data_IF_233373464023
#
_entry.id   IF_233373464023
#
_cell.length_a   1.000
_cell.length_b   1.000
_cell.length_c   1.000
_cell.angle_alpha   90.00
_cell.angle_beta   90.00
_cell.angle_gamma   90.00
#
_symmetry.space_group_name_H-M   'P 1'
#
loop_
_entity.id
_entity.type
_entity.pdbx_description
1 polymer ?
#
# COMPACT_ATOMS: atom_id res chain seq x y z
N UNK A 1 -1.67 -0.57 -18.19
CA UNK A 1 -2.23 -1.22 -17.33
C UNK A 1 -4.07 -1.15 -16.46
N UNK A 2 -4.56 -2.18 -16.27
CA UNK A 2 -6.23 -2.43 -15.87
C UNK A 2 -6.63 -2.90 -14.93
N UNK A 3 -7.20 -2.12 -14.48
CA UNK A 3 -8.16 -2.89 -13.05
C UNK A 3 -9.10 -3.63 -13.61
N UNK A 4 -9.82 -4.62 -12.61
CA UNK A 4 -10.40 -5.48 -12.78
C UNK A 4 -11.29 -5.20 -12.24
N UNK A 5 -12.08 -4.19 -11.47
CA UNK A 5 -12.55 -3.99 -10.32
C UNK A 5 -13.37 -2.83 -10.77
N UNK A 6 -14.52 -2.69 -10.67
CA UNK A 6 -16.04 -1.40 -10.93
C UNK A 6 -15.85 -0.74 -9.35
N UNK A 7 -15.21 -0.58 -8.42
CA UNK A 7 -15.48 -0.12 -7.29
C UNK A 7 -14.19 -0.12 -6.33
N UNK A 8 -14.55 0.12 -5.03
CA UNK A 8 -13.01 0.45 -4.19
C UNK A 8 -13.56 -0.55 -3.05
N UNK A 9 -13.40 -1.70 -2.23
CA UNK A 9 -13.30 -1.97 -1.30
C UNK A 9 -12.34 -1.24 0.42
N UNK A 10 -12.56 -0.12 0.92
CA UNK A 10 -11.72 0.90 1.96
C UNK A 10 -11.90 0.34 3.20
N UNK A 11 -11.25 0.27 3.66
CA UNK A 11 -11.06 -0.10 5.19
C UNK A 11 -10.90 1.43 5.82
N UNK A 12 -12.11 1.77 7.01
CA UNK A 12 -12.74 2.82 7.26
C UNK A 12 -12.02 2.94 8.92
N UNK A 13 -11.39 2.29 9.27
CA UNK A 13 -11.30 2.54 10.79
C UNK A 13 -10.02 3.47 11.27
N UNK A 14 -10.68 4.40 11.99
CA UNK A 14 -9.97 5.79 12.40
C UNK A 14 -10.16 6.69 10.88
N UNK A 15 -11.48 6.70 9.54
CA UNK A 15 -11.80 7.30 9.20
C UNK A 15 -11.54 8.87 9.58
N UNK A 16 -11.10 9.91 8.75
CA UNK A 16 -11.44 11.18 9.15
C UNK A 16 -11.56 11.95 7.73
N UNK A 17 -12.40 13.08 7.49
CA UNK A 17 -12.55 13.34 6.68
C UNK A 17 -11.38 14.50 6.07
N UNK A 18 -10.84 15.06 7.40
CA UNK A 18 -9.63 15.96 6.71
C UNK A 18 -8.48 15.04 6.24
N UNK A 19 -8.56 14.10 6.31
CA UNK A 19 -6.77 12.95 6.35
C UNK A 19 -6.99 12.07 4.81
N UNK A 20 -8.68 11.75 4.79
CA UNK A 20 -9.11 10.92 3.51
C UNK A 20 -10.61 11.42 3.24
N UNK A 21 -10.74 12.97 2.55
CA UNK A 21 -11.59 13.34 1.64
C UNK A 21 -12.12 12.30 1.20
N UNK A 22 -11.54 11.95 -0.45
CA UNK A 22 -11.85 11.36 -1.07
C UNK A 22 -12.39 9.89 -0.70
N UNK A 23 -12.36 9.31 -0.01
CA UNK A 23 -12.61 7.89 0.80
C UNK A 23 -14.00 8.31 1.49
N UNK A 24 -14.08 9.57 2.17
CA UNK A 24 -14.84 10.23 3.55
C UNK A 24 -16.20 10.34 2.03
N UNK A 25 -15.83 11.27 1.56
CA UNK A 25 -17.04 11.79 0.45
C UNK A 25 -17.58 10.49 -0.64
N UNK A 26 -16.83 9.74 -0.65
CA UNK A 26 -17.13 8.33 -1.67
C UNK A 26 -18.77 7.32 -0.63
N UNK A 27 -18.37 7.53 0.76
CA UNK A 27 -19.85 7.03 1.41
C UNK A 27 -20.89 7.84 1.19
N UNK A 28 -21.73 7.46 0.54
CA UNK A 28 -22.81 8.09 -0.04
C UNK A 28 -23.52 7.04 -0.29
N UNK A 29 -25.09 7.52 -0.25
CA UNK A 29 -26.14 6.35 -1.19
C UNK A 29 -25.40 5.96 -2.15
N UNK A 30 -25.97 4.45 -2.02
CA UNK A 30 -24.93 3.70 -3.45
C UNK A 30 -23.72 2.58 -2.81
N UNK A 31 -23.40 2.88 -1.73
CA UNK A 31 -21.93 2.82 -1.16
C UNK A 31 -22.67 1.52 0.02
N UNK A 32 -21.46 0.63 0.72
CA UNK A 32 -22.12 -0.48 1.36
C UNK A 32 -20.90 -0.58 2.52
N UNK A 33 -21.57 -0.08 3.86
CA UNK A 33 -20.59 0.41 5.02
C UNK A 33 -20.77 -1.50 5.79
N UNK A 34 -19.48 -2.23 6.51
CA UNK A 34 -20.03 -3.23 6.81
C UNK A 34 -18.72 -3.05 7.71
N UNK A 35 -19.29 -3.81 9.57
CA UNK A 35 -19.25 -3.81 10.56
C UNK A 35 -18.71 -2.33 11.17
N UNK A 36 -18.77 -1.13 10.86
CA UNK A 36 -19.18 -0.18 11.60
C UNK A 36 -20.04 0.27 12.43
N UNK A 37 -19.73 0.94 13.32
CA UNK A 37 -20.53 1.26 14.42
C UNK A 37 -21.23 2.42 14.34
N UNK A 38 -22.86 1.91 14.36
CA UNK A 38 -23.93 2.81 13.93
C UNK A 38 -24.67 3.03 15.54
N UNK A 39 -24.80 4.47 15.95
CA UNK A 39 -26.04 4.82 16.86
C UNK A 39 -27.55 4.95 16.71
N UNK A 40 -28.11 5.20 17.66
CA UNK A 40 -29.63 5.47 17.40
C UNK A 40 -30.13 6.27 16.37
N UNK A 41 -29.36 7.23 15.87
CA UNK A 41 -29.68 8.40 15.19
C UNK A 41 -29.01 8.49 13.67
N UNK A 42 -28.07 7.24 13.46
CA UNK A 42 -27.38 6.88 12.22
C UNK A 42 -26.12 7.57 12.13
N UNK A 43 -25.95 8.02 12.97
CA UNK A 43 -24.21 9.00 13.03
C UNK A 43 -23.13 6.93 13.44
N UNK A 44 -22.16 7.27 12.80
CA UNK A 44 -21.06 6.56 12.28
C UNK A 44 -20.29 6.90 13.10
N UNK A 45 -19.72 5.64 13.72
CA UNK A 45 -18.26 5.71 14.67
C UNK A 45 -17.31 4.89 14.17
N UNK A 46 -16.49 5.62 13.40
CA UNK A 46 -15.16 5.51 12.63
C UNK A 46 -13.96 4.49 13.77
N UNK A 47 -13.99 5.31 14.64
CA UNK A 47 -13.26 4.66 15.51
C UNK A 47 -13.82 3.67 16.84
N UNK A 48 -14.46 3.38 16.42
CA UNK A 48 -14.95 1.98 17.35
C UNK A 48 -14.25 0.91 16.77
N UNK A 49 -13.93 0.07 17.34
CA UNK A 49 -13.45 -1.36 16.70
C UNK A 49 -13.63 -2.80 17.99
N UNK A 50 -14.20 -2.07 18.61
CA UNK A 50 -15.04 -4.00 19.48
C UNK A 50 -15.67 -4.55 18.74
N UNK A 51 -15.98 -4.43 17.70
CA UNK A 51 -16.08 -5.92 16.59
C UNK A 51 -15.18 -6.05 15.89
N UNK A 52 -14.79 -5.23 14.92
CA UNK A 52 -13.02 -5.62 14.50
C UNK A 52 -12.82 -4.06 13.87
N UNK A 53 -11.19 -4.46 13.93
CA UNK A 53 -10.30 -3.34 13.65
C UNK A 53 -10.34 -3.06 12.03
N UNK A 54 -11.40 -4.48 11.16
CA UNK A 54 -11.59 -4.41 9.87
C UNK A 54 -12.61 -3.96 9.30
N UNK A 55 -13.18 -2.75 9.93
CA UNK A 55 -14.17 -2.03 9.47
C UNK A 55 -13.99 -1.74 8.12
N UNK A 56 -15.41 -1.76 7.35
CA UNK A 56 -15.27 -1.70 5.36
C UNK A 56 -15.93 -0.76 5.10
N UNK A 57 -15.71 -0.12 3.97
CA UNK A 57 -17.37 0.38 2.87
C UNK A 57 -16.44 -0.41 1.40
N UNK A 58 -17.70 -0.67 0.76
CA UNK A 58 -17.64 -0.53 -0.66
C UNK A 58 -18.48 0.58 -1.46
N UNK A 59 -17.93 1.13 -2.53
CA UNK A 59 -18.77 1.88 -3.67
C UNK A 59 -17.90 1.77 -4.74
N UNK A 60 -18.69 2.00 -5.74
CA UNK A 60 -18.79 2.49 -7.35
C UNK A 60 -17.37 3.12 -7.54
N UNK A 61 -16.58 2.84 -8.35
CA UNK A 61 -15.19 3.81 -8.71
C UNK A 61 -15.85 5.30 -8.77
N UNK A 62 -16.58 5.68 -9.44
CA UNK A 62 -17.43 6.55 -9.96
C UNK A 62 -17.98 7.76 -8.52
N UNK A 63 -17.65 6.94 -7.82
CA UNK A 63 -17.60 7.58 -6.12
C UNK A 63 -16.95 8.70 -5.84
N UNK A 64 -15.52 8.24 -6.01
CA UNK A 64 -14.35 9.47 -6.27
C UNK A 64 -14.26 9.87 -7.89
N UNK A 65 -13.66 11.36 -7.37
CA UNK A 65 -14.24 12.40 -8.49
C UNK A 65 -13.10 12.16 -9.79
N UNK A 66 -11.64 11.98 -9.38
CA UNK A 66 -10.56 12.07 -9.79
C UNK A 66 -10.26 10.63 -10.25
N UNK A 67 -10.37 10.22 -11.36
CA UNK A 67 -10.33 8.84 -11.65
C UNK A 67 -10.37 8.55 -13.28
N UNK A 68 -9.70 7.52 -13.11
CA UNK A 68 -9.48 7.32 -15.05
C UNK A 68 -11.00 6.81 -15.35
N UNK A 69 -11.27 7.67 -17.02
CA UNK A 69 -12.70 7.38 -17.85
C UNK A 69 -12.25 7.30 -19.17
N UNK A 70 -13.07 6.60 -19.96
CA UNK A 70 -14.96 5.92 -19.46
C UNK A 70 -14.02 4.42 -18.87
N UNK A 71 -13.12 3.85 -18.92
CA UNK A 71 -12.47 2.72 -18.50
C UNK A 71 -11.22 3.27 -17.78
N UNK A 72 -11.42 2.07 -16.55
CA UNK A 72 -10.46 2.38 -15.75
C UNK A 72 -9.20 1.20 -15.82
N UNK A 73 -7.96 1.83 -17.07
CA UNK A 73 -6.96 1.63 -17.39
C UNK A 73 -6.00 2.69 -18.04
N UNK A 74 -4.84 2.43 -17.79
CA UNK A 74 -3.84 3.00 -18.52
C UNK A 74 -2.41 2.52 -18.45
N UNK A 75 -1.08 3.75 -19.25
CA UNK A 75 0.07 3.30 -19.59
C UNK A 75 0.43 2.10 -18.80
N UNK A 76 1.95 1.64 -19.69
CA UNK A 76 2.64 1.07 -18.73
C UNK A 76 3.50 1.68 -17.67
N UNK A 77 3.14 1.05 -16.07
CA UNK A 77 4.09 1.96 -15.19
C UNK A 77 5.16 2.29 -15.07
N UNK A 78 5.55 3.16 -14.58
CA UNK A 78 6.62 4.06 -14.48
C UNK A 78 7.66 3.40 -13.20
N UNK A 79 6.64 3.19 -12.68
CA UNK A 79 7.22 3.20 -11.37
C UNK A 79 6.21 2.24 -10.18
N UNK A 80 7.47 1.00 -9.73
CA UNK A 80 6.78 0.32 -8.93
C UNK A 80 6.70 0.23 -7.32
N UNK A 81 5.63 -0.04 -6.59
CA UNK A 81 6.13 0.43 -5.34
C UNK A 81 5.20 -0.82 -4.43
N UNK A 82 6.29 -1.24 -4.06
CA UNK A 82 6.44 -2.53 -3.04
C UNK A 82 5.63 -2.00 -1.43
N UNK A 83 4.35 -1.85 -0.89
CA UNK A 83 4.58 -1.21 0.37
C UNK A 83 4.40 -2.36 1.24
N UNK A 84 5.43 -1.96 2.60
CA UNK A 84 5.65 -3.20 3.59
C UNK A 84 5.63 -2.86 4.87
N UNK A 85 4.58 -3.36 5.54
CA UNK A 85 3.99 -2.37 6.65
C UNK A 85 5.02 -3.43 7.75
N UNK A 86 6.69 -2.27 8.18
CA UNK A 86 7.46 -3.64 8.78
C UNK A 86 7.42 -3.40 10.34
N UNK A 87 6.99 -4.48 11.49
CA UNK A 87 6.96 -4.44 12.58
C UNK A 87 7.68 -3.84 13.30
N UNK A 88 9.21 -4.21 12.84
CA UNK A 88 10.69 -4.58 13.54
C UNK A 88 10.90 -3.02 13.46
N UNK A 89 10.60 -2.20 12.56
CA UNK A 89 11.36 -1.21 12.70
C UNK A 89 12.44 -0.99 12.21
N UNK A 90 12.83 -1.87 10.73
CA UNK A 90 14.14 -2.21 10.85
C UNK A 90 14.39 -1.13 9.30
N UNK A 91 13.11 -1.75 8.24
CA UNK A 91 13.12 -1.08 6.85
C UNK A 91 13.41 0.64 6.85
N UNK A 92 13.68 0.80 6.48
CA UNK A 92 14.21 2.86 5.86
C UNK A 92 12.65 2.91 5.37
N UNK A 93 12.26 3.93 5.39
CA UNK A 93 10.95 4.69 4.59
C UNK A 93 11.10 4.42 3.16
N UNK A 94 11.99 4.57 2.71
CA UNK A 94 12.09 4.23 1.00
C UNK A 94 13.54 3.76 0.73
N UNK A 95 13.45 2.68 -0.02
CA UNK A 95 14.59 2.58 -1.08
C UNK A 95 14.59 2.00 -1.88
N UNK A 96 15.28 2.83 -2.79
CA UNK A 96 15.27 2.66 -4.42
C UNK A 96 15.58 1.50 -4.83
N UNK A 97 15.12 0.55 -5.15
CA UNK A 97 15.69 -1.28 -5.47
C UNK A 97 16.30 -1.36 -7.06
N UNK A 98 16.88 -2.49 -7.15
CA UNK A 98 17.69 -2.54 -8.18
C UNK A 98 17.10 -3.87 -9.42
N UNK A 99 17.66 -4.35 -10.37
CA UNK A 99 16.86 -5.58 -10.76
C UNK A 99 16.40 -6.89 -9.96
N UNK A 100 17.52 -7.46 -9.01
CA UNK A 100 17.50 -8.76 -8.28
C UNK A 100 16.86 -8.07 -7.45
N UNK A 101 17.29 -6.73 -6.66
CA UNK A 101 16.29 -6.71 -5.18
C UNK A 101 15.09 -6.17 -5.74
N UNK A 102 14.30 -6.25 -7.00
CA UNK A 102 12.99 -5.78 -6.73
C UNK A 102 12.71 -7.64 -6.95
N UNK A 103 13.29 -8.22 -7.69
CA UNK A 103 12.78 -9.73 -7.67
C UNK A 103 12.60 -10.47 -6.23
N UNK A 104 14.13 -10.10 -5.37
CA UNK A 104 14.07 -10.53 -4.18
C UNK A 104 12.84 -10.42 -3.42
N UNK A 105 12.49 -8.63 -3.17
CA UNK A 105 11.55 -8.38 -2.55
C UNK A 105 10.13 -8.71 -3.01
N UNK A 106 9.84 -8.72 -4.27
CA UNK A 106 8.51 -9.71 -4.50
C UNK A 106 8.13 -10.96 -4.04
N UNK A 107 9.07 -11.41 -3.97
CA UNK A 107 9.31 -12.93 -3.71
C UNK A 107 8.98 -13.60 -2.81
N UNK A 108 10.08 -12.08 -1.80
CA UNK A 108 9.56 -12.57 -0.13
C UNK A 108 8.55 -12.19 0.34
N UNK A 109 7.68 -10.93 0.09
CA UNK A 109 6.72 -10.17 0.03
C UNK A 109 6.30 -9.92 1.63
N UNK A 110 7.41 -9.54 2.15
CA UNK A 110 8.07 -9.19 3.81
C UNK A 110 6.90 -8.01 3.93
N UNK A 111 6.16 -8.27 5.28
CA UNK A 111 5.06 -7.41 5.42
C UNK A 111 4.66 -7.64 6.75
N UNK A 112 3.40 -7.32 7.46
CA UNK A 112 2.73 -7.24 8.80
C UNK A 112 1.31 -8.06 8.15
N UNK A 113 0.60 -9.42 8.60
CA UNK A 113 -0.71 -9.07 8.97
C UNK A 113 -1.14 -7.94 9.71
N UNK A 114 -2.27 -7.16 9.62
CA UNK A 114 -2.72 -6.23 10.16
C UNK A 114 -3.52 -6.83 11.13
N UNK A 115 -4.60 -6.54 12.40
CA UNK A 115 -4.91 -6.69 12.92
C UNK A 115 -6.55 -7.08 12.22
N UNK A 116 -7.44 -7.89 12.12
CA UNK A 116 -9.03 -7.67 11.72
C UNK A 116 -8.54 -8.48 10.35
N UNK A 117 -7.29 -8.36 9.64
CA UNK A 117 -7.62 -8.80 8.64
C UNK A 117 -7.95 -10.48 8.00
N UNK A 118 -7.79 -10.86 9.16
CA UNK A 118 -7.41 -13.13 8.99
C UNK A 118 -8.32 -13.24 10.26
N UNK A 119 -8.81 -13.82 10.63
CA UNK A 119 -9.66 -14.57 12.06
C UNK A 119 -8.50 -14.58 12.88
N UNK A 120 -8.59 -14.48 14.23
CA UNK A 120 -7.17 -14.79 15.49
C UNK A 120 -5.73 -13.85 15.41
N UNK A 121 -5.93 -12.33 14.33
CA UNK A 121 -5.20 -11.71 14.38
C UNK A 121 -5.16 -10.40 15.01
N UNK A 122 -4.78 -10.39 15.99
CA UNK A 122 -5.03 -9.24 17.13
C UNK A 122 -4.05 -7.98 16.92
N UNK A 123 -2.84 -8.31 16.55
CA UNK A 123 -1.63 -7.49 16.71
C UNK A 123 -0.92 -7.88 15.45
N UNK A 124 -0.15 -6.67 14.93
CA UNK A 124 0.36 -6.92 13.62
C UNK A 124 1.60 -8.09 13.96
N UNK A 125 1.46 -9.29 13.17
CA UNK A 125 2.08 -10.23 12.91
C UNK A 125 3.20 -10.43 11.80
N UNK A 126 4.28 -10.07 11.38
CA UNK A 126 5.68 -9.88 10.81
C UNK A 126 5.10 -11.24 10.00
N UNK A 127 5.47 -11.81 8.28
CA UNK A 127 4.90 -12.48 7.61
C UNK A 127 5.81 -12.53 6.34
N UNK A 128 5.95 -13.18 5.78
CA UNK A 128 6.40 -13.65 4.08
C UNK A 128 5.46 -13.78 3.16
N UNK A 129 4.41 -13.03 2.63
CA UNK A 129 3.46 -12.97 1.76
C UNK A 129 3.84 -12.64 -0.05
N UNK A 130 4.32 -13.91 -0.56
CA UNK A 130 5.00 -14.07 -1.81
C UNK A 130 3.96 -13.32 -2.59
N UNK A 131 4.60 -12.15 -3.25
CA UNK A 131 3.87 -11.08 -4.32
C UNK A 131 2.96 -10.03 -3.39
N UNK A 132 3.45 -9.94 -2.01
CA UNK A 132 2.37 -9.37 -1.41
C UNK A 132 1.18 -9.60 -1.59
N UNK A 133 0.40 -11.16 -1.54
CA UNK A 133 -0.80 -11.37 -2.08
C UNK A 133 -0.58 -13.30 -2.27
N UNK A 134 0.00 -13.86 -1.47
CA UNK A 134 0.40 -14.80 -0.97
C UNK A 134 -1.11 -16.10 -1.18
N UNK A 135 -2.05 -15.00 -0.27
CA UNK A 135 -3.65 -16.16 -0.03
C UNK A 135 -4.54 -16.17 -1.49
N UNK A 136 -4.01 -15.39 -2.78
CA UNK A 136 -4.72 -15.21 -3.85
C UNK A 136 -3.83 -15.39 -4.90
N UNK A 137 -2.76 -16.49 -4.70
CA UNK A 137 -2.07 -16.74 -5.56
C UNK A 137 -2.65 -17.97 -6.42
N UNK A 138 -2.52 -18.70 -7.54
CA UNK A 138 -3.15 -19.89 -7.98
C UNK A 138 -1.65 -20.26 -8.95
N UNK A 139 -0.67 -19.80 -9.11
CA UNK A 139 0.73 -20.37 -9.85
C UNK A 139 1.63 -20.21 -8.85
N UNK A 140 2.50 -20.81 -9.00
CA UNK A 140 4.14 -20.53 -8.46
C UNK A 140 4.74 -19.05 -8.51
N UNK A 141 4.75 -18.60 -6.94
CA UNK A 141 5.29 -17.12 -7.07
C UNK A 141 6.41 -16.80 -8.23
N UNK A 142 7.16 -18.02 -8.29
CA UNK A 142 8.17 -17.43 -10.00
C UNK A 142 7.75 -17.07 -10.87
N UNK A 143 6.10 -17.45 -11.37
CA UNK A 143 5.56 -16.80 -12.64
C UNK A 143 5.04 -15.54 -12.57
N UNK A 144 5.05 -15.00 -11.21
CA UNK A 144 4.24 -13.38 -10.96
C UNK A 144 5.53 -12.35 -11.18
N UNK A 145 6.22 -13.46 -10.57
CA UNK A 145 7.85 -12.46 -10.46
C UNK A 145 8.20 -12.48 -12.32
N UNK A 146 8.54 -13.47 -13.05
CA UNK A 146 9.12 -13.21 -13.78
C UNK A 146 8.25 -12.55 -15.08
N UNK A 147 7.10 -12.37 -14.99
CA UNK A 147 6.02 -11.54 -16.01
C UNK A 147 6.41 -10.28 -14.94
N UNK A 148 5.99 -9.86 -13.83
CA UNK A 148 6.38 -8.51 -13.26
C UNK A 148 7.95 -8.02 -13.82
N UNK A 149 8.81 -8.52 -13.81
CA UNK A 149 10.49 -8.16 -13.96
C UNK A 149 10.11 -8.04 -15.49
N UNK A 150 9.75 -8.53 -16.41
CA UNK A 150 9.27 -8.84 -18.05
C UNK A 150 8.91 -7.23 -17.78
N UNK A 151 7.77 -6.72 -17.88
CA UNK A 151 6.63 -5.57 -17.82
C UNK A 151 7.98 -4.83 -17.46
N UNK A 152 8.29 -4.48 -16.49
CA UNK A 152 8.82 -3.38 -16.00
C UNK A 152 10.51 -3.48 -16.67
N UNK A 153 11.17 -3.96 -17.56
CA UNK A 153 12.24 -3.71 -18.06
C UNK A 153 11.68 -3.61 -19.72
N UNK A 154 10.67 -4.01 -20.27
CA UNK A 154 9.83 -3.29 -21.52
C UNK A 154 9.39 -1.44 -21.16
N UNK A 155 8.88 -1.39 -19.91
CA UNK A 155 8.36 -0.32 -19.99
C UNK A 155 9.42 1.16 -19.21
N UNK A 156 10.94 0.19 -18.35
CA UNK A 156 11.50 1.34 -18.14
C UNK A 156 11.05 1.61 -16.70
N UNK A 157 10.55 0.65 -15.85
CA UNK A 157 10.19 1.21 -14.82
C UNK A 157 11.26 0.61 -13.69
N UNK A 158 11.12 1.64 -12.13
CA UNK A 158 11.94 1.92 -11.56
C UNK A 158 11.14 1.04 -10.01
N UNK A 159 11.34 0.47 -9.29
CA UNK A 159 10.82 0.03 -8.28
C UNK A 159 11.48 0.50 -6.79
N UNK A 160 10.66 0.29 -5.65
CA UNK A 160 10.65 1.23 -4.71
C UNK A 160 10.19 0.49 -3.49
N UNK A 161 10.69 0.32 -2.25
CA UNK A 161 10.31 -0.88 -1.34
C UNK A 161 9.97 0.70 -0.35
N UNK A 162 8.62 0.83 0.63
CA UNK A 162 8.52 1.97 1.16
C UNK A 162 7.77 1.01 2.33
N UNK A 163 8.52 1.60 3.52
CA UNK A 163 8.01 0.76 5.10
C UNK A 163 6.74 2.09 5.20
N UNK A 164 5.42 1.33 5.50
CA UNK A 164 4.59 1.84 6.10
C UNK A 164 3.77 1.43 7.38
N UNK A 165 5.01 0.69 8.40
CA UNK A 165 4.47 0.47 9.54
C UNK A 165 5.47 0.99 10.39
N UNK A 166 6.67 0.54 11.44
CA UNK A 166 7.10 1.13 12.32
C UNK A 166 8.48 1.50 12.27
N UNK A 167 8.73 2.65 12.42
CA UNK A 167 10.52 2.83 12.73
C UNK A 167 11.09 2.14 13.71
N UNK A 168 12.42 2.51 14.08
CA UNK A 168 13.44 2.09 15.01
C UNK A 168 12.94 3.15 16.26
N UNK A 169 11.76 3.95 16.43
CA UNK A 169 11.19 4.26 17.86
C UNK A 169 10.11 3.63 18.26
N UNK A 170 9.88 2.63 17.85
CA UNK A 170 8.37 1.69 17.75
C UNK A 170 7.27 2.66 17.38
N UNK A 171 7.03 3.71 16.74
CA UNK A 171 6.10 4.36 16.65
C UNK A 171 5.80 4.10 14.65
N UNK A 172 4.54 3.83 14.29
CA UNK A 172 4.17 4.18 13.18
C UNK A 172 4.57 4.95 12.16
N UNK A 173 4.55 4.67 11.14
CA UNK A 173 5.41 5.76 10.19
C UNK A 173 4.00 6.67 9.83
N UNK A 174 3.83 7.87 9.73
CA UNK A 174 3.43 8.78 9.64
C UNK A 174 2.22 8.76 8.43
N UNK A 175 1.04 8.88 7.54
CA UNK A 175 0.68 8.89 6.60
C UNK A 175 1.20 10.19 5.46
N UNK A 176 1.34 11.36 6.63
CA UNK A 176 1.92 12.70 5.80
C UNK A 176 3.60 12.52 5.67
N UNK A 177 4.20 11.85 6.11
CA UNK A 177 5.56 11.15 5.88
C UNK A 177 5.46 10.34 4.90
N UNK A 178 4.66 9.45 5.02
CA UNK A 178 4.56 8.40 3.85
C UNK A 178 3.84 9.05 2.82
N UNK A 179 3.39 9.97 2.06
CA UNK A 179 2.51 11.02 1.56
C UNK A 179 3.70 12.08 0.58
N UNK A 180 4.25 12.31 2.16
CA UNK A 180 5.30 13.36 1.62
C UNK A 180 6.91 12.98 1.02
N UNK A 181 6.99 11.55 1.77
CA UNK A 181 8.73 11.15 1.07
C UNK A 181 9.02 9.95 0.76
N UNK A 182 7.30 9.33 0.99
CA UNK A 182 7.45 7.64 0.19
C UNK A 182 7.10 7.23 -0.85
N UNK A 183 6.09 8.65 -1.39
CA UNK A 183 5.67 8.48 -2.64
C UNK A 183 6.26 9.03 -3.82
N UNK A 184 6.86 8.43 -4.66
CA UNK A 184 7.64 9.30 -6.17
C UNK A 184 6.82 10.35 -6.76
N UNK A 185 6.49 11.52 -6.92
CA UNK A 185 5.71 12.69 -7.88
C UNK A 185 6.92 13.02 -8.76
N UNK A 186 6.33 12.79 -9.61
CA UNK A 186 7.47 13.61 -11.47
C UNK A 186 8.25 14.46 -10.89
N UNK A 187 7.76 15.53 -10.49
CA UNK A 187 8.45 16.61 -9.79
C UNK A 187 9.28 16.95 -8.44
N UNK A 188 9.28 16.06 -8.03
CA UNK A 188 9.96 15.46 -6.25
C UNK A 188 11.65 14.51 -7.42
N UNK A 189 10.95 13.73 -8.03
CA UNK A 189 12.70 13.19 -8.71
C UNK A 189 13.59 13.69 -9.17
N UNK A 190 13.15 14.55 -9.63
CA UNK A 190 14.38 15.74 -10.62
C UNK A 190 15.49 16.40 -9.36
N UNK A 191 14.71 17.08 -8.12
CA UNK A 191 15.65 17.43 -7.24
C UNK A 191 16.43 16.67 -6.48
N UNK A 192 16.45 14.85 -7.27
CA UNK A 192 17.05 13.92 -5.84
C UNK A 192 18.20 13.43 -7.05
N UNK A 193 18.51 13.85 -8.45
CA UNK A 193 19.49 13.35 -9.55
C UNK A 193 20.85 13.41 -8.86
N UNK A 194 21.70 13.72 -7.62
CA UNK A 194 22.39 13.48 -7.11
C UNK A 194 22.74 11.91 -6.84
N UNK A 195 22.90 11.05 -8.10
CA UNK A 195 22.82 9.39 -7.93
C UNK A 195 24.14 9.09 -7.17
N UNK A 196 24.73 9.54 -6.28
CA UNK A 196 26.32 9.64 -6.14
C UNK A 196 26.47 9.42 -4.29
N UNK A 197 25.81 9.78 -3.48
CA UNK A 197 25.83 10.21 -2.31
C UNK A 197 24.72 9.43 -1.43
N UNK A 198 23.69 8.35 -1.84
CA UNK A 198 23.01 7.73 -0.78
C UNK A 198 24.06 6.25 0.31
N UNK A 199 23.93 6.63 1.45
CA UNK A 199 24.84 5.60 2.03
C UNK A 199 23.78 4.34 2.08
N UNK A 200 24.56 3.61 1.75
CA UNK A 200 24.21 1.56 1.50
C UNK A 200 23.55 1.20 3.57
N UNK A 201 22.52 1.12 3.73
CA UNK A 201 21.71 0.31 4.52
C UNK A 201 23.19 -0.84 4.57
N UNK A 202 23.53 -1.29 5.99
CA UNK A 202 24.99 -1.85 6.21
C UNK A 202 24.18 -3.57 6.13
N UNK A 203 22.97 -3.82 6.53
CA UNK A 203 22.94 -5.01 6.09
C UNK A 203 22.11 -5.30 4.97
N UNK A 204 21.32 -4.39 4.47
CA UNK A 204 20.15 -4.94 3.03
C UNK A 204 20.78 -4.09 1.60
N UNK A 205 22.53 -3.47 1.63
CA UNK A 205 23.02 -3.17 0.83
C UNK A 205 21.91 -2.29 -0.17
N UNK A 206 20.93 -1.15 0.45
CA UNK A 206 20.20 -0.68 0.11
C UNK A 206 20.47 0.74 -0.58
N UNK A 207 20.50 1.17 -1.43
CA UNK A 207 20.17 3.29 -1.47
C UNK A 207 18.74 3.59 -0.74
N UNK A 208 18.97 4.68 0.19
CA UNK A 208 18.30 5.52 0.93
C UNK A 208 18.26 6.95 0.68
N UNK A 209 17.26 7.60 0.05
CA UNK A 209 17.17 8.90 -0.40
C UNK A 209 17.26 9.71 0.99
#
# INVERSE_FOLDING_TARGET
>A
MFNFEGGCYAKVINLDKESEPDIYNAIKRDALLENVTVDAEGKIDFNDKSTTENTRVSYPIYHITNIVKPVSHAPAAKQVIFLSADAFGVLPPVSILNAEQTKYYFLSGFTAKLAGTERGITEPTPTFSACFGQAFLELHPTKYAEELVKKMEKSGAKAYLVNTGWNGTGKRISIRDTRGKGLPGEHRLERNRQAYLYPRHPWYHRRNP
#
